data_IF_255238555738
#
_entry.id   IF_255238555738
#
_cell.length_a   1.000
_cell.length_b   1.000
_cell.length_c   1.000
_cell.angle_alpha   90.00
_cell.angle_beta   90.00
_cell.angle_gamma   90.00
#
_symmetry.space_group_name_H-M   'P 1'
#
loop_
_entity.id
_entity.type
_entity.pdbx_description
1 polymer ?
#
# COMPACT_ATOMS: atom_id res chain seq x y z
N UNK A 1 12.50 -17.60 25.65
CA UNK A 1 11.32 -17.48 24.61
C UNK A 1 12.82 -16.50 23.44
N UNK A 2 12.64 -16.82 22.49
CA UNK A 2 13.35 -16.32 21.30
C UNK A 2 12.69 -14.60 20.83
N UNK A 3 13.07 -13.47 21.29
CA UNK A 3 12.26 -12.49 20.89
C UNK A 3 11.67 -12.71 19.40
N UNK A 4 10.21 -12.32 19.19
CA UNK A 4 9.98 -12.37 17.71
C UNK A 4 9.66 -11.15 17.31
N UNK A 5 10.52 -11.42 16.55
CA UNK A 5 10.48 -9.59 15.33
C UNK A 5 10.22 -10.06 13.89
N UNK A 6 9.05 -9.29 14.26
CA UNK A 6 8.47 -8.52 13.13
C UNK A 6 9.19 -8.76 11.52
N UNK A 7 9.13 -9.16 10.47
CA UNK A 7 9.96 -9.32 9.27
C UNK A 7 10.37 -7.74 8.46
N UNK A 8 9.37 -7.01 8.82
CA UNK A 8 9.55 -5.72 8.35
C UNK A 8 11.06 -5.21 9.19
N UNK A 9 10.92 -5.74 10.50
CA UNK A 9 12.00 -4.94 11.07
C UNK A 9 13.17 -5.92 11.19
N UNK A 10 13.19 -7.10 10.88
CA UNK A 10 14.46 -7.98 10.75
C UNK A 10 15.01 -8.10 9.19
N UNK A 11 14.30 -7.92 8.51
CA UNK A 11 14.44 -7.88 6.92
C UNK A 11 14.78 -6.28 6.18
N UNK A 12 14.67 -5.25 7.19
CA UNK A 12 14.71 -3.82 7.15
C UNK A 12 16.46 -3.82 6.58
N UNK A 13 16.27 -3.42 5.05
CA UNK A 13 18.05 -3.46 4.50
C UNK A 13 18.60 -2.65 5.31
N UNK A 14 20.06 -3.16 4.97
CA UNK A 14 20.92 -2.35 5.51
C UNK A 14 22.26 -1.79 4.80
N UNK A 15 22.22 -1.53 3.35
CA UNK A 15 22.82 -1.48 2.37
C UNK A 15 21.69 -1.40 0.88
N UNK A 16 22.39 -0.54 0.29
CA UNK A 16 21.56 0.16 -0.98
C UNK A 16 20.94 -0.81 -1.82
N UNK A 17 22.17 -1.64 -1.87
CA UNK A 17 22.24 -3.03 -3.08
C UNK A 17 20.77 -4.05 -2.39
N UNK A 18 20.47 -4.01 -1.60
CA UNK A 18 19.59 -4.41 -0.60
C UNK A 18 17.84 -4.05 -0.33
N UNK A 19 17.95 -2.73 -1.18
CA UNK A 19 16.60 -2.03 -1.16
C UNK A 19 16.17 -2.55 -2.59
N UNK A 20 14.46 -2.80 -2.34
CA UNK A 20 14.15 -3.32 -3.39
C UNK A 20 13.11 -2.17 -4.13
N UNK A 21 13.31 -2.26 -5.81
CA UNK A 21 12.44 -1.50 -6.53
C UNK A 21 12.98 0.15 -6.92
N UNK A 22 13.84 0.56 -6.25
CA UNK A 22 14.47 2.08 -6.06
C UNK A 22 15.81 2.23 -6.36
N UNK A 23 16.22 1.30 -7.82
CA UNK A 23 17.45 1.46 -8.58
C UNK A 23 18.05 2.89 -8.68
N UNK A 24 17.35 3.36 -9.46
CA UNK A 24 17.34 4.53 -9.90
C UNK A 24 17.76 5.75 -8.65
N UNK A 25 17.54 6.10 -7.58
CA UNK A 25 17.82 6.57 -5.83
C UNK A 25 18.74 5.90 -5.80
N UNK A 26 18.91 4.71 -5.28
CA UNK A 26 20.52 4.22 -4.43
C UNK A 26 21.40 4.55 -5.27
N UNK A 27 21.14 4.26 -6.69
CA UNK A 27 22.44 4.51 -7.83
C UNK A 27 22.91 5.84 -7.56
N UNK A 28 21.48 7.03 -7.63
CA UNK A 28 22.01 8.19 -7.91
C UNK A 28 22.88 8.90 -6.50
N UNK A 29 22.16 8.09 -5.23
CA UNK A 29 22.74 8.44 -4.38
C UNK A 29 24.28 7.61 -3.44
N UNK A 30 24.33 6.37 -4.52
CA UNK A 30 25.89 6.15 -4.51
C UNK A 30 27.21 6.74 -5.21
N UNK A 31 26.49 7.25 -6.20
CA UNK A 31 27.49 8.11 -7.15
C UNK A 31 27.51 8.86 -6.57
N UNK A 32 26.63 9.77 -5.40
CA UNK A 32 26.80 11.38 -5.28
C UNK A 32 27.71 11.36 -3.74
N UNK A 33 27.75 10.14 -3.02
CA UNK A 33 28.57 9.53 -1.52
C UNK A 33 30.26 9.66 -2.64
N UNK A 34 30.31 8.61 -3.63
CA UNK A 34 31.34 8.37 -4.16
C UNK A 34 32.57 10.11 -4.86
N UNK A 35 31.84 10.67 -5.42
CA UNK A 35 31.98 12.12 -5.94
C UNK A 35 32.12 13.03 -5.09
N UNK A 36 31.67 13.19 -4.01
CA UNK A 36 31.31 14.23 -2.36
C UNK A 36 30.72 15.37 -3.30
N UNK A 37 29.36 14.77 -4.49
CA UNK A 37 28.38 16.29 -4.36
C UNK A 37 27.25 15.85 -3.46
N UNK A 38 27.18 15.25 -2.65
CA UNK A 38 25.83 15.27 -1.94
C UNK A 38 25.71 16.86 -1.18
N UNK A 39 24.48 17.07 -1.50
CA UNK A 39 23.36 18.17 -1.14
C UNK A 39 23.29 17.98 0.77
N UNK A 40 23.51 19.73 1.40
CA UNK A 40 23.40 19.14 2.34
C UNK A 40 21.70 18.97 3.18
N UNK A 41 21.02 19.03 2.14
CA UNK A 41 19.89 19.20 2.53
C UNK A 41 18.88 18.25 0.96
N UNK A 42 18.45 17.28 0.96
CA UNK A 42 17.64 15.67 0.88
C UNK A 42 16.35 15.76 1.10
N UNK A 43 15.76 15.70 0.25
CA UNK A 43 14.15 15.33 0.44
C UNK A 43 13.24 14.15 -0.20
N UNK A 44 13.14 13.13 0.49
CA UNK A 44 12.62 11.99 0.13
C UNK A 44 10.91 12.04 -0.05
N UNK A 45 10.78 11.98 -0.82
CA UNK A 45 8.97 11.95 -1.30
C UNK A 45 8.34 10.61 -1.34
N UNK A 46 7.26 10.16 -1.45
CA UNK A 46 6.50 8.98 -2.24
C UNK A 46 5.59 8.08 -0.96
N UNK A 47 4.93 7.41 -1.35
CA UNK A 47 4.23 6.41 -0.85
C UNK A 47 4.47 5.89 0.48
N UNK A 48 3.86 5.55 1.69
CA UNK A 48 4.06 4.97 2.83
C UNK A 48 4.74 3.43 2.31
N UNK A 49 5.58 3.00 3.53
CA UNK A 49 6.63 1.78 3.08
C UNK A 49 7.30 1.35 1.99
N UNK A 50 7.68 2.30 0.86
CA UNK A 50 8.20 2.51 -0.20
C UNK A 50 9.83 2.10 0.36
N UNK A 51 10.31 2.48 1.47
CA UNK A 51 11.39 2.62 1.73
C UNK A 51 12.62 4.04 2.26
N UNK A 52 11.53 5.01 2.17
CA UNK A 52 12.32 6.14 2.55
C UNK A 52 13.28 6.59 3.77
N UNK A 53 12.70 6.21 5.06
CA UNK A 53 13.58 6.22 6.03
C UNK A 53 14.19 5.10 6.52
N UNK A 54 13.97 4.18 5.18
CA UNK A 54 15.10 2.99 5.39
C UNK A 54 16.65 3.36 4.58
N UNK A 55 16.12 3.83 3.51
CA UNK A 55 17.33 4.47 2.43
C UNK A 55 18.18 5.78 3.30
N UNK A 56 17.15 6.33 3.87
CA UNK A 56 17.78 7.57 5.04
C UNK A 56 18.97 6.88 5.89
N UNK A 57 18.66 5.88 6.76
CA UNK A 57 19.35 5.48 7.52
C UNK A 57 21.01 5.11 6.71
N UNK A 58 20.46 4.18 5.88
CA UNK A 58 21.76 3.60 4.68
C UNK A 58 22.62 4.98 4.47
N UNK A 59 21.71 5.46 3.53
CA UNK A 59 22.89 7.23 3.27
C UNK A 59 23.77 7.82 4.56
N UNK A 60 22.60 7.80 5.56
CA UNK A 60 23.56 8.15 7.11
C UNK A 60 24.47 7.28 7.14
N UNK A 61 24.49 6.33 7.48
CA UNK A 61 25.89 4.86 8.01
C UNK A 61 26.56 5.26 6.57
N UNK A 62 26.29 5.26 5.36
CA UNK A 62 27.48 5.38 4.02
C UNK A 62 28.65 6.67 4.08
N UNK A 63 27.79 8.15 4.44
CA UNK A 63 28.36 9.11 4.70
C UNK A 63 29.16 9.14 5.97
N UNK A 64 29.08 8.10 7.46
CA UNK A 64 29.59 8.58 8.27
C UNK A 64 30.33 7.21 8.40
N UNK A 65 31.10 5.99 7.54
CA UNK A 65 31.62 4.89 7.25
C UNK A 65 32.73 5.60 5.71
N UNK A 66 32.50 6.30 4.84
CA UNK A 66 33.35 7.05 4.25
C UNK A 66 34.42 8.02 5.04
N UNK A 67 34.12 8.32 5.87
CA UNK A 67 34.91 9.09 6.61
C UNK A 67 35.60 8.88 8.27
N UNK A 68 35.74 7.08 8.20
CA UNK A 68 36.40 6.55 8.90
C UNK A 68 35.98 6.94 10.14
N UNK A 69 34.75 6.95 10.83
CA UNK A 69 33.94 6.40 11.77
C UNK A 69 33.82 5.68 12.21
N UNK A 70 34.57 4.36 12.44
CA UNK A 70 34.63 2.70 12.23
C UNK A 70 34.10 2.08 13.31
N UNK A 71 33.94 2.66 14.51
CA UNK A 71 33.18 2.13 15.88
C UNK A 71 31.55 2.26 15.72
N UNK A 72 31.47 1.24 16.10
CA UNK A 72 29.42 0.59 15.96
C UNK A 72 29.05 1.88 16.79
N UNK A 73 29.40 2.04 18.02
CA UNK A 73 29.02 3.00 18.73
C UNK A 73 29.19 4.55 18.31
N UNK A 74 30.34 4.99 17.63
CA UNK A 74 30.20 6.22 17.13
C UNK A 74 29.38 6.73 16.19
N UNK A 75 28.57 5.64 15.25
CA UNK A 75 27.54 5.99 14.65
C UNK A 75 26.71 6.55 14.93
N UNK A 76 26.20 6.14 16.08
CA UNK A 76 24.74 6.44 16.86
C UNK A 76 24.57 7.72 17.52
N UNK A 77 25.92 8.31 17.66
CA UNK A 77 26.22 9.63 18.06
C UNK A 77 26.00 10.86 16.92
N UNK A 78 26.17 10.45 15.50
CA UNK A 78 26.17 11.00 14.31
C UNK A 78 25.22 11.38 13.44
N UNK A 79 24.17 10.57 14.39
CA UNK A 79 22.57 10.15 13.06
C UNK A 79 21.37 10.62 14.51
N UNK A 80 20.75 12.23 14.31
CA UNK A 80 20.06 12.39 14.89
C UNK A 80 18.58 11.92 14.09
N UNK A 81 17.42 11.16 14.99
CA UNK A 81 16.17 10.94 14.12
C UNK A 81 15.14 11.63 14.70
N UNK A 82 14.41 12.36 13.67
CA UNK A 82 12.94 12.79 15.01
C UNK A 82 12.49 12.90 14.08
N UNK A 83 10.97 11.98 14.42
CA UNK A 83 9.15 12.02 14.11
C UNK A 83 8.71 12.82 14.27
N UNK A 84 8.03 13.67 13.21
CA UNK A 84 7.85 15.00 12.93
C UNK A 84 6.19 14.92 13.38
N UNK A 85 5.68 13.42 13.36
CA UNK A 85 4.31 12.98 13.92
C UNK A 85 4.39 13.43 15.04
N UNK A 86 5.51 13.15 15.72
CA UNK A 86 5.39 13.20 17.39
C UNK A 86 5.88 14.67 17.93
N UNK A 87 6.77 14.51 16.79
CA UNK A 87 7.43 16.45 17.89
C UNK A 87 7.40 17.30 16.88
N UNK A 88 6.19 17.97 16.55
CA UNK A 88 5.84 19.06 15.83
C UNK A 88 5.69 19.89 15.93
N UNK A 89 5.97 20.60 17.13
CA UNK A 89 6.03 21.98 17.97
C UNK A 89 7.05 22.55 17.83
N UNK A 90 6.77 23.93 17.53
CA UNK A 90 8.00 25.06 17.42
C UNK A 90 9.27 24.70 18.08
N UNK A 91 9.23 24.37 19.56
CA UNK A 91 10.03 24.41 20.82
C UNK A 91 11.14 23.09 20.04
N UNK A 92 10.29 21.99 19.96
CA UNK A 92 10.92 20.63 19.03
C UNK A 92 12.31 20.88 18.20
N UNK A 93 11.93 21.71 17.26
CA UNK A 93 12.44 22.24 16.12
C UNK A 93 13.56 23.25 16.43
N UNK A 94 13.78 24.11 17.25
CA UNK A 94 14.50 25.19 18.09
C UNK A 94 15.45 24.29 18.40
N UNK A 95 14.69 23.72 20.23
CA UNK A 95 16.42 22.22 20.32
C UNK A 95 17.16 21.60 19.11
N UNK A 96 16.60 20.77 17.78
CA UNK A 96 17.03 20.59 17.03
C UNK A 96 18.04 21.37 16.30
N UNK A 97 17.58 22.94 16.16
CA UNK A 97 18.26 23.89 15.57
C UNK A 97 19.77 23.93 16.28
N UNK A 98 19.70 24.16 17.94
CA UNK A 98 20.51 24.29 19.19
C UNK A 98 21.53 23.41 18.97
N UNK A 99 21.03 22.40 19.05
CA UNK A 99 22.07 21.31 18.42
C UNK A 99 22.38 21.35 17.12
N UNK A 100 21.95 21.88 16.12
CA UNK A 100 22.87 21.72 15.21
C UNK A 100 24.17 22.22 14.76
N UNK A 101 24.12 23.89 15.59
CA UNK A 101 25.02 24.50 15.66
C UNK A 101 26.09 23.76 16.27
N UNK A 102 26.65 22.39 17.30
CA UNK A 102 27.46 21.96 17.33
C UNK A 102 27.79 20.84 17.01
N UNK A 103 29.49 21.30 16.27
CA UNK A 103 30.43 20.12 15.51
C UNK A 103 30.30 18.50 15.64
N UNK A 104 30.20 17.69 15.35
CA UNK A 104 30.18 16.54 15.61
C UNK A 104 31.38 16.05 16.58
N UNK A 105 31.31 14.89 17.38
CA UNK A 105 32.10 14.70 18.39
C UNK A 105 32.96 13.41 17.72
N UNK A 106 32.61 12.67 16.73
CA UNK A 106 33.34 12.02 15.96
C UNK A 106 32.77 12.25 14.78
N UNK A 107 33.83 11.66 13.79
CA UNK A 107 33.70 12.27 12.40
C UNK A 107 33.85 13.52 12.05
N UNK A 108 33.08 13.54 10.98
CA UNK A 108 33.32 14.90 9.95
C UNK A 108 31.69 15.76 9.72
N UNK A 109 30.63 14.50 10.00
CA UNK A 109 29.25 15.01 9.32
C UNK A 109 28.18 14.61 10.11
N UNK A 110 27.46 14.93 10.80
CA UNK A 110 25.89 14.93 11.60
C UNK A 110 24.94 14.65 10.75
N UNK A 111 24.19 13.98 10.42
CA UNK A 111 23.10 13.52 9.76
C UNK A 111 21.82 13.40 10.51
N UNK A 112 20.68 14.29 10.13
CA UNK A 112 19.48 14.76 10.61
C UNK A 112 18.56 14.33 10.04
N UNK A 113 17.72 13.09 10.37
CA UNK A 113 16.64 12.50 9.32
C UNK A 113 15.29 12.90 10.19
N UNK A 114 14.44 13.50 9.71
CA UNK A 114 13.40 13.91 9.84
C UNK A 114 12.33 13.38 9.11
N UNK A 115 11.60 12.75 9.69
CA UNK A 115 10.24 11.60 9.44
C UNK A 115 9.06 12.34 9.19
N UNK A 116 8.46 11.87 8.54
CA UNK A 116 7.37 12.33 8.20
C UNK A 116 7.22 14.03 8.40
N UNK A 117 7.79 14.86 7.53
CA UNK A 117 8.10 16.37 7.87
C UNK A 117 7.00 17.09 7.85
N UNK A 118 6.38 16.91 6.87
CA UNK A 118 4.67 18.03 6.58
C UNK A 118 4.00 17.72 7.74
N UNK A 119 4.22 16.92 8.68
CA UNK A 119 3.50 16.91 10.55
C UNK A 119 4.07 18.36 10.95
N UNK A 120 5.45 18.66 10.98
CA UNK A 120 5.45 19.35 11.65
C UNK A 120 4.69 21.55 11.43
N UNK A 121 4.33 21.84 11.90
CA UNK A 121 3.83 23.21 12.20
C UNK A 121 4.03 24.12 11.68
N UNK A 122 3.26 25.38 11.36
CA UNK A 122 4.06 26.21 9.92
C UNK A 122 5.29 26.84 10.55
N UNK A 123 4.42 26.95 11.91
CA UNK A 123 5.78 27.76 13.00
C UNK A 123 7.35 27.06 12.98
N UNK A 124 6.96 26.07 12.96
CA UNK A 124 8.09 25.51 13.17
C UNK A 124 9.10 25.34 11.52
N UNK A 125 8.33 24.86 10.61
CA UNK A 125 8.99 25.16 9.25
C UNK A 125 9.52 26.27 9.33
N UNK A 126 8.37 27.43 9.48
CA UNK A 126 9.35 28.99 9.20
C UNK A 126 10.86 29.01 10.34
N UNK A 127 10.43 28.09 11.40
CA UNK A 127 11.82 27.76 12.48
C UNK A 127 12.85 27.68 11.38
N UNK A 128 12.59 26.56 10.74
CA UNK A 128 13.73 25.64 10.31
C UNK A 128 14.19 26.14 8.89
N UNK A 129 13.43 27.03 8.47
CA UNK A 129 13.91 27.44 7.22
C UNK A 129 15.37 28.31 7.14
N UNK A 130 15.48 28.38 8.04
CA UNK A 130 17.11 29.79 8.18
C UNK A 130 18.38 29.15 8.07
N UNK A 131 17.85 27.33 9.25
CA UNK A 131 18.93 26.52 9.14
C UNK A 131 19.24 25.97 8.05
N UNK A 132 17.98 25.77 7.11
CA UNK A 132 18.29 25.23 5.75
C UNK A 132 18.97 26.08 4.60
N UNK A 133 18.53 27.64 4.96
CA UNK A 133 19.34 28.43 3.89
C UNK A 133 20.34 28.07 3.78
N UNK A 134 21.46 28.44 5.32
CA UNK A 134 22.89 28.32 5.78
C UNK A 134 23.31 27.09 6.65
N UNK A 135 23.09 25.81 6.19
CA UNK A 135 23.29 25.11 6.94
C UNK A 135 24.78 25.00 7.08
N UNK A 136 25.29 24.48 8.49
CA UNK A 136 26.60 24.19 8.83
C UNK A 136 27.57 23.26 7.99
N UNK A 137 28.90 23.19 7.31
CA UNK A 137 29.55 22.55 6.48
C UNK A 137 29.56 21.01 7.29
N UNK A 138 29.22 20.53 8.26
CA UNK A 138 28.87 19.48 8.81
C UNK A 138 28.00 18.99 9.02
N UNK A 139 26.78 19.28 8.97
CA UNK A 139 24.85 19.03 9.08
C UNK A 139 25.03 18.40 7.91
N UNK A 140 24.05 17.44 7.77
CA UNK A 140 23.17 16.48 6.35
C UNK A 140 22.02 16.66 7.07
N UNK A 141 20.93 17.18 6.09
CA UNK A 141 19.46 17.04 6.65
C UNK A 141 18.93 15.93 5.32
N UNK A 142 18.28 15.35 6.21
CA UNK A 142 17.25 14.06 5.11
C UNK A 142 16.20 14.28 5.72
N UNK A 143 15.15 15.02 4.76
CA UNK A 143 13.64 15.07 4.76
C UNK A 143 13.41 13.94 4.34
N UNK A 144 12.04 13.38 4.90
CA UNK A 144 10.91 12.51 4.41
C UNK A 144 9.40 12.64 4.49
N UNK A 145 8.78 12.61 3.31
CA UNK A 145 7.55 12.77 3.65
C UNK A 145 6.72 11.81 2.49
N UNK A 146 5.53 11.38 3.03
CA UNK A 146 4.04 11.08 2.26
C UNK A 146 3.76 11.97 1.53
N UNK A 147 3.79 13.37 1.81
CA UNK A 147 2.73 14.07 0.78
C UNK A 147 3.22 15.64 0.54
N UNK A 148 4.42 15.30 -0.56
CA UNK A 148 4.99 16.25 -1.29
C UNK A 148 4.41 17.47 -1.07
N UNK A 149 2.67 17.47 -1.95
CA UNK A 149 2.40 18.77 -1.64
C UNK A 149 1.75 19.69 -0.54
N UNK A 150 1.88 19.22 0.79
CA UNK A 150 1.49 19.54 1.89
C UNK A 150 3.51 20.62 2.31
N UNK A 151 4.46 20.08 1.73
CA UNK A 151 5.21 20.60 1.51
C UNK A 151 5.58 22.21 1.17
N UNK A 152 5.93 23.50 1.88
CA UNK A 152 6.29 24.75 1.42
C UNK A 152 7.43 24.69 0.30
N UNK A 153 6.58 25.49 -0.95
CA UNK A 153 7.50 25.75 -1.88
C UNK A 153 9.21 25.88 -1.70
N UNK A 154 9.38 27.13 -0.56
CA UNK A 154 10.48 27.52 0.35
C UNK A 154 11.31 26.49 0.14
N UNK A 155 10.95 25.24 0.93
CA UNK A 155 11.89 24.12 1.67
C UNK A 155 12.28 23.64 0.14
N UNK A 156 11.30 22.66 -0.66
CA UNK A 156 11.69 22.13 -2.10
C UNK A 156 12.42 22.83 -3.02
N UNK A 157 12.46 24.03 -3.23
CA UNK A 157 13.45 25.09 -3.76
C UNK A 157 14.90 24.88 -2.85
N UNK A 158 15.07 24.63 -1.74
CA UNK A 158 16.66 24.25 -1.02
C UNK A 158 16.97 22.95 -1.03
N UNK A 159 16.33 21.78 -1.24
CA UNK A 159 16.45 20.32 -0.97
C UNK A 159 16.81 19.75 -2.05
N UNK A 160 17.49 19.27 -2.53
CA UNK A 160 17.54 17.82 -3.88
C UNK A 160 16.50 16.69 -3.55
N UNK A 161 15.70 16.60 -4.68
CA UNK A 161 14.31 15.95 -4.23
C UNK A 161 14.51 14.51 -5.12
N UNK A 162 13.94 13.51 -4.02
CA UNK A 162 14.05 12.36 -4.87
C UNK A 162 12.95 11.49 -4.26
N UNK A 163 12.08 11.21 -5.39
CA UNK A 163 10.98 10.59 -5.59
C UNK A 163 10.76 9.15 -6.07
N UNK A 164 10.64 8.77 -4.25
CA UNK A 164 10.17 7.27 -4.69
C UNK A 164 9.04 6.60 -4.88
N UNK A 165 9.10 6.04 -5.93
CA UNK A 165 7.49 5.42 -6.33
C UNK A 165 7.45 4.05 -5.83
N UNK A 166 6.17 3.55 -6.27
CA UNK A 166 5.41 2.15 -5.68
C UNK A 166 6.59 1.02 -5.97
N UNK A 167 6.18 -0.14 -5.61
CA UNK A 167 7.24 -1.08 -5.60
C UNK A 167 6.43 -2.11 -6.53
N UNK A 168 7.05 -2.29 -7.55
CA UNK A 168 6.16 -2.93 -8.67
C UNK A 168 5.67 -4.73 -7.49
N UNK A 169 4.87 -5.24 -8.38
CA UNK A 169 4.24 -6.50 -7.71
C UNK A 169 5.54 -7.82 -8.04
N UNK A 170 6.12 -7.38 -8.82
CA UNK A 170 7.21 -8.88 -9.10
C UNK A 170 8.05 -8.75 -8.30
N UNK A 171 8.19 -7.18 -8.19
CA UNK A 171 9.80 -7.17 -7.21
C UNK A 171 8.70 -7.14 -5.59
N UNK A 172 8.30 -6.65 -5.01
CA UNK A 172 7.46 -7.59 -4.11
C UNK A 172 7.54 -8.93 -3.65
N UNK A 173 7.01 -9.31 -4.66
CA UNK A 173 6.55 -11.07 -4.62
C UNK A 173 7.78 -12.04 -4.43
N UNK A 174 9.31 -11.51 -5.82
CA UNK A 174 10.31 -11.53 -5.46
C UNK A 174 11.01 -11.68 -4.83
N UNK A 175 10.94 -10.65 -3.63
CA UNK A 175 11.45 -10.13 -2.29
C UNK A 175 10.86 -10.70 -1.39
N UNK A 176 9.57 -11.71 -1.20
CA UNK A 176 8.45 -12.90 -0.50
C UNK A 176 9.44 -13.80 -0.64
N UNK A 177 9.57 -14.14 -2.00
CA UNK A 177 9.78 -15.37 -2.03
C UNK A 177 11.83 -16.01 -1.72
N UNK A 178 11.90 -15.14 -1.58
CA UNK A 178 13.59 -14.97 -1.15
C UNK A 178 13.42 -15.23 0.17
N UNK A 179 12.87 -14.24 1.22
CA UNK A 179 12.42 -14.33 2.72
C UNK A 179 11.63 -15.71 3.12
N UNK A 180 10.42 -16.38 2.22
CA UNK A 180 10.09 -17.87 2.21
C UNK A 180 11.19 -18.48 2.44
N UNK A 181 12.08 -18.57 1.04
CA UNK A 181 13.12 -19.64 1.12
C UNK A 181 14.04 -19.54 2.60
N UNK A 182 14.84 -18.18 3.04
CA UNK A 182 15.37 -18.38 3.80
C UNK A 182 14.90 -18.58 4.90
N UNK A 183 13.42 -18.52 5.77
CA UNK A 183 13.02 -18.80 6.73
C UNK A 183 12.12 -20.40 6.49
N UNK A 184 12.51 -20.93 5.67
CA UNK A 184 11.49 -22.66 5.20
C UNK A 184 10.54 -22.25 5.51
N UNK A 185 9.79 -21.16 4.89
CA UNK A 185 8.59 -21.12 4.32
C UNK A 185 7.99 -22.03 3.52
N UNK A 186 6.99 -23.04 3.20
CA UNK A 186 6.24 -23.05 1.87
C UNK A 186 5.07 -22.39 1.61
N UNK A 187 5.28 -22.37 0.44
CA UNK A 187 4.48 -20.90 -0.67
C UNK A 187 3.58 -21.70 -1.29
N UNK A 188 3.05 -20.90 -1.64
CA UNK A 188 2.27 -20.72 -3.06
C UNK A 188 2.54 -19.68 -3.75
N UNK A 189 3.07 -19.77 -5.11
CA UNK A 189 3.51 -18.41 -5.80
C UNK A 189 2.22 -17.28 -5.89
N UNK A 190 1.10 -18.02 -6.15
CA UNK A 190 -0.03 -17.20 -6.68
C UNK A 190 -0.79 -16.39 -5.37
N UNK A 191 -0.25 -17.11 -3.79
CA UNK A 191 -0.64 -16.61 -2.75
C UNK A 191 0.38 -15.46 -2.15
N UNK A 192 1.69 -15.59 -2.64
CA UNK A 192 2.21 -14.22 -2.71
C UNK A 192 2.48 -12.75 -3.83
N UNK A 193 1.75 -13.47 -4.61
CA UNK A 193 1.28 -12.43 -5.66
C UNK A 193 -0.11 -11.65 -5.14
N UNK A 194 -1.33 -12.60 -4.45
CA UNK A 194 -1.87 -11.90 -3.75
C UNK A 194 -1.60 -10.84 -2.80
N UNK A 195 -0.22 -11.28 -1.53
CA UNK A 195 -0.09 -10.58 -0.47
C UNK A 195 0.59 -8.88 -0.97
N UNK A 196 1.16 -9.13 -2.55
CA UNK A 196 1.46 -7.83 -3.24
C UNK A 196 0.89 -7.25 -3.93
N UNK A 197 -0.03 -7.75 -4.45
CA UNK A 197 -1.33 -6.77 -5.03
C UNK A 197 -1.58 -6.01 -4.05
N UNK A 198 -2.25 -6.99 -2.62
CA UNK A 198 -2.59 -6.10 -1.13
C UNK A 198 -1.70 -5.18 -0.82
N UNK A 199 -0.83 -5.66 -1.36
CA UNK A 199 0.01 -3.96 -0.29
C UNK A 199 0.22 -2.84 -1.21
N UNK A 200 -0.15 -2.69 -2.28
CA UNK A 200 -0.11 -1.40 -3.34
C UNK A 200 0.83 -0.86 -3.16
N UNK A 201 2.38 -1.48 -3.23
CA UNK A 201 3.49 -1.27 -3.83
C UNK A 201 4.22 -0.56 -2.44
N UNK A 202 3.87 -1.16 -1.51
CA UNK A 202 4.04 -0.86 -0.16
C UNK A 202 4.42 -2.19 0.45
N UNK A 203 5.86 -2.32 0.74
CA UNK A 203 6.66 -3.80 1.07
C UNK A 203 6.75 -3.72 2.56
N UNK A 204 6.77 -2.61 2.94
CA UNK A 204 6.37 -2.93 4.47
C UNK A 204 5.24 -3.36 5.03
N UNK A 205 4.10 -3.18 3.92
CA UNK A 205 2.97 -3.82 4.75
C UNK A 205 2.51 -5.57 4.13
N UNK A 206 3.37 -5.64 2.79
CA UNK A 206 3.86 -6.84 1.92
C UNK A 206 4.21 -7.67 3.29
N UNK A 207 5.00 -6.97 4.18
CA UNK A 207 5.77 -8.09 4.96
C UNK A 207 4.82 -8.60 6.16
N UNK A 208 4.32 -7.00 6.49
CA UNK A 208 3.47 -7.60 7.50
C UNK A 208 2.02 -8.39 7.49
N UNK A 209 1.57 -8.22 6.36
CA UNK A 209 0.87 -9.12 5.85
C UNK A 209 1.18 -10.65 5.70
N UNK A 210 2.38 -11.14 5.21
CA UNK A 210 3.33 -12.15 5.02
C UNK A 210 3.64 -12.46 6.64
N UNK A 211 3.91 -11.99 7.48
CA UNK A 211 3.80 -12.35 8.90
C UNK A 211 3.16 -13.14 9.65
N UNK A 212 2.06 -12.32 9.34
CA UNK A 212 0.31 -12.86 10.05
C UNK A 212 0.25 -14.03 9.23
N UNK A 213 0.11 -14.39 7.62
CA UNK A 213 -0.20 -15.28 6.97
C UNK A 213 1.14 -16.86 7.78
N UNK A 214 2.46 -16.30 7.71
CA UNK A 214 3.01 -17.44 8.18
C UNK A 214 2.25 -18.27 9.71
N UNK A 215 2.19 -17.27 10.18
CA UNK A 215 1.95 -17.46 11.52
C UNK A 215 0.95 -18.57 11.53
N UNK A 216 -0.41 -17.68 10.94
CA UNK A 216 -1.44 -17.91 10.68
C UNK A 216 -1.95 -19.72 10.19
N UNK A 217 -0.93 -19.66 9.39
CA UNK A 217 -0.60 -21.02 8.41
C UNK A 217 0.20 -22.00 8.96
N UNK A 218 1.09 -21.60 10.11
CA UNK A 218 2.16 -23.03 10.29
C UNK A 218 2.96 -22.72 9.50
N UNK A 219 3.36 -21.35 8.73
CA UNK A 219 4.62 -21.48 7.85
C UNK A 219 3.88 -22.53 6.27
N UNK A 220 3.07 -22.45 6.15
CA UNK A 220 2.19 -23.38 4.93
C UNK A 220 1.34 -22.28 4.02
N UNK A 221 1.67 -21.34 3.53
CA UNK A 221 0.99 -20.14 2.36
C UNK A 221 0.34 -20.84 1.31
N UNK A 222 -1.04 -21.18 1.76
CA UNK A 222 -1.87 -20.74 0.45
C UNK A 222 -2.51 -20.29 -0.08
N UNK A 223 -3.19 -20.22 -1.65
CA UNK A 223 -3.95 -19.43 -1.83
C UNK A 223 -4.98 -19.11 -1.15
N UNK A 224 -5.65 -20.20 -0.45
CA UNK A 224 -6.83 -20.52 -0.01
C UNK A 224 -7.11 -19.52 1.45
N UNK A 225 -5.85 -20.09 2.06
CA UNK A 225 -5.24 -19.21 3.71
C UNK A 225 -5.09 -17.49 3.13
N UNK A 226 -4.51 -17.43 1.80
CA UNK A 226 -4.04 -16.21 2.01
C UNK A 226 -5.38 -15.18 1.67
N UNK A 227 -6.37 -15.47 0.35
CA UNK A 227 -7.45 -15.14 0.30
C UNK A 227 -8.55 -15.07 2.20
N UNK A 228 -8.17 -15.78 2.72
CA UNK A 228 -9.13 -15.42 3.90
C UNK A 228 -8.61 -14.80 5.00
N UNK A 229 -7.26 -14.46 5.38
CA UNK A 229 -6.67 -13.42 6.11
C UNK A 229 -6.60 -12.30 5.25
N UNK A 230 -6.74 -12.44 4.43
CA UNK A 230 -6.88 -10.70 3.52
C UNK A 230 -8.45 -10.50 3.23
N UNK A 231 -9.00 -11.32 3.84
CA UNK A 231 -10.32 -11.18 3.64
C UNK A 231 -10.97 -11.03 1.99
N UNK A 232 -10.46 -11.90 1.29
CA UNK A 232 -10.51 -11.74 -0.40
C UNK A 232 -11.68 -12.45 -0.55
N UNK A 233 -12.60 -12.09 -1.17
CA UNK A 233 -13.70 -13.04 -1.38
C UNK A 233 -13.16 -14.12 -2.74
N UNK A 234 -13.25 -15.45 -2.74
CA UNK A 234 -13.16 -15.83 -3.38
C UNK A 234 -14.11 -15.68 -4.83
N UNK A 235 -13.47 -15.91 -6.01
CA UNK A 235 -14.17 -15.91 -7.25
C UNK A 235 -15.75 -16.32 -7.11
N UNK A 236 -15.40 -17.62 -6.79
CA UNK A 236 -16.38 -18.48 -6.43
C UNK A 236 -17.86 -18.39 -5.95
N UNK A 237 -17.53 -17.43 -5.18
CA UNK A 237 -18.98 -16.99 -4.12
C UNK A 237 -19.45 -15.44 -4.60
N UNK A 238 -19.08 -14.91 -5.58
CA UNK A 238 -19.70 -13.81 -6.59
C UNK A 238 -20.03 -14.37 -7.69
N UNK A 239 -19.18 -16.00 -8.16
CA UNK A 239 -20.37 -16.64 -9.41
C UNK A 239 -21.29 -17.16 -8.66
N UNK A 240 -21.54 -17.50 -7.63
CA UNK A 240 -22.21 -18.04 -6.70
C UNK A 240 -23.81 -17.02 -6.49
N UNK A 241 -23.20 -15.80 -6.08
CA UNK A 241 -24.33 -14.91 -5.56
C UNK A 241 -25.15 -14.15 -6.64
N UNK A 242 -24.30 -14.00 -8.30
CA UNK A 242 -24.61 -13.69 -9.31
C UNK A 242 -25.03 -14.77 -10.06
N UNK A 243 -25.49 -15.96 -9.94
CA UNK A 243 -26.42 -17.17 -9.88
C UNK A 243 -27.80 -16.92 -9.69
N UNK A 244 -27.47 -16.92 -8.05
CA UNK A 244 -28.82 -16.96 -7.30
C UNK A 244 -29.05 -15.47 -7.74
N UNK A 245 -28.69 -14.79 -7.83
CA UNK A 245 -29.54 -13.09 -8.23
C UNK A 245 -30.01 -13.61 -9.95
N UNK A 246 -29.55 -14.03 -10.48
CA UNK A 246 -30.13 -14.49 -12.22
C UNK A 246 -31.08 -15.30 -12.06
N UNK A 247 -31.34 -16.06 -11.54
CA UNK A 247 -32.16 -17.19 -11.08
C UNK A 247 -33.99 -16.14 -9.81
N UNK A 248 -33.42 -14.89 -9.48
CA UNK A 248 -34.36 -14.26 -8.74
C UNK A 248 -34.39 -14.87 -7.20
N UNK A 249 -33.52 -15.90 -6.94
CA UNK A 249 -33.51 -16.35 -5.58
C UNK A 249 -33.17 -15.30 -4.62
N UNK A 250 -33.95 -14.36 -4.22
CA UNK A 250 -33.82 -13.14 -3.37
C UNK A 250 -33.21 -13.44 -1.91
N UNK A 251 -33.85 -14.33 -1.35
CA UNK A 251 -33.58 -14.86 0.10
C UNK A 251 -32.30 -15.76 0.31
N UNK A 252 -32.10 -17.08 -0.49
CA UNK A 252 -30.81 -17.96 -0.71
C UNK A 252 -30.13 -16.39 -1.09
N UNK A 253 -29.67 -15.32 -2.01
CA UNK A 253 -28.94 -14.03 -2.20
C UNK A 253 -28.29 -13.75 -0.83
N UNK A 254 -29.48 -13.30 -0.09
CA UNK A 254 -28.94 -12.74 1.25
C UNK A 254 -28.48 -13.51 2.03
N UNK A 255 -29.25 -14.67 2.82
CA UNK A 255 -28.38 -15.75 2.78
C UNK A 255 -26.89 -16.11 2.98
N UNK A 256 -26.95 -16.15 1.31
CA UNK A 256 -25.29 -16.27 0.60
C UNK A 256 -24.31 -14.75 1.30
N UNK A 257 -24.67 -13.83 1.49
CA UNK A 257 -24.31 -12.50 1.63
C UNK A 257 -23.99 -12.65 3.36
N UNK A 258 -25.38 -12.51 4.24
CA UNK A 258 -24.92 -12.86 5.30
C UNK A 258 -24.06 -13.91 5.58
N UNK A 259 -23.61 -15.02 5.45
CA UNK A 259 -22.18 -16.11 5.54
C UNK A 259 -21.47 -15.30 4.84
N UNK A 260 -21.25 -14.61 3.92
CA UNK A 260 -19.67 -13.94 4.06
C UNK A 260 -19.55 -13.01 5.34
N UNK A 261 -20.75 -11.85 5.49
CA UNK A 261 -20.22 -10.90 6.75
C UNK A 261 -20.29 -12.16 7.73
N UNK A 262 -20.51 -12.86 8.17
CA UNK A 262 -20.25 -14.07 9.31
C UNK A 262 -18.92 -14.59 9.51
N UNK A 263 -18.24 -14.57 8.15
CA UNK A 263 -16.53 -15.48 8.10
C UNK A 263 -16.01 -14.05 8.15
N UNK A 264 -16.52 -12.59 8.18
CA UNK A 264 -15.44 -11.33 8.53
C UNK A 264 -15.36 -10.46 7.95
N UNK A 265 -15.94 -10.75 6.30
CA UNK A 265 -15.19 -9.71 5.13
C UNK A 265 -16.43 -8.45 5.45
N UNK A 266 -16.20 -7.58 5.22
CA UNK A 266 -16.32 -6.37 5.19
C UNK A 266 -17.34 -6.04 3.98
N UNK A 267 -18.66 -5.53 4.00
CA UNK A 267 -19.62 -5.36 3.30
C UNK A 267 -19.21 -4.29 2.47
N UNK A 268 -18.46 -3.74 2.73
CA UNK A 268 -18.52 -2.05 1.34
C UNK A 268 -17.05 -2.88 0.41
N UNK A 269 -15.88 -3.96 0.74
CA UNK A 269 -15.62 -4.58 0.08
C UNK A 269 -15.67 -5.63 -0.75
N UNK A 270 -17.20 -6.36 -0.47
CA UNK A 270 -17.94 -7.31 -1.23
C UNK A 270 -18.64 -6.31 -2.41
N UNK A 271 -19.32 -5.38 -1.99
CA UNK A 271 -20.07 -4.62 -2.65
C UNK A 271 -19.20 -4.29 -3.95
N UNK A 272 -17.90 -3.26 -3.88
CA UNK A 272 -16.80 -2.95 -4.87
C UNK A 272 -16.69 -4.16 -5.45
N UNK A 273 -16.36 -5.37 -4.77
CA UNK A 273 -15.95 -6.66 -5.64
C UNK A 273 -17.27 -6.98 -6.92
N UNK A 274 -18.36 -6.88 -6.29
CA UNK A 274 -18.79 -7.27 -6.58
C UNK A 274 -19.49 -6.61 -8.38
N UNK A 275 -19.53 -5.36 -7.98
CA UNK A 275 -19.50 -4.45 -9.23
C UNK A 275 -18.35 -4.79 -10.16
N UNK A 276 -17.12 -5.13 -9.85
CA UNK A 276 -16.07 -5.22 -10.18
C UNK A 276 -16.48 -6.91 -11.07
N UNK A 277 -17.00 -7.66 -10.98
CA UNK A 277 -17.40 -8.52 -11.20
C UNK A 277 -18.40 -8.69 -12.34
N UNK A 278 -19.20 -8.09 -12.38
CA UNK A 278 -20.25 -7.40 -12.86
C UNK A 278 -19.60 -7.14 -14.61
N UNK A 279 -18.80 -5.74 -14.28
CA UNK A 279 -17.82 -5.34 -15.31
C UNK A 279 -16.95 -6.03 -15.65
N UNK A 280 -16.40 -7.44 -15.03
CA UNK A 280 -15.69 -8.28 -15.94
C UNK A 280 -16.77 -9.31 -16.98
N UNK A 281 -17.63 -9.58 -16.31
CA UNK A 281 -18.56 -10.28 -16.67
C UNK A 281 -19.03 -9.37 -18.65
N UNK A 282 -19.30 -8.44 -18.22
CA UNK A 282 -19.43 -7.66 -19.38
C UNK A 282 -18.26 -7.49 -20.47
N UNK A 283 -17.04 -7.59 -20.04
CA UNK A 283 -16.25 -7.53 -20.88
C UNK A 283 -15.61 -8.97 -21.21
N UNK A 284 -16.32 -9.77 -20.78
CA UNK A 284 -16.12 -11.50 -20.67
C UNK A 284 -17.23 -11.60 -22.15
N UNK A 285 -18.26 -10.92 -22.65
CA UNK A 285 -19.21 -11.03 -23.20
C UNK A 285 -18.43 -10.83 -25.08
N UNK A 286 -17.14 -9.98 -24.75
CA UNK A 286 -16.56 -10.17 -26.24
C UNK A 286 -15.07 -10.54 -26.12
N UNK A 287 -14.84 -11.18 -27.42
CA UNK A 287 -13.63 -11.82 -27.29
C UNK A 287 -12.35 -10.88 -27.51
N UNK A 288 -12.38 -9.77 -27.62
CA UNK A 288 -11.16 -8.63 -27.71
C UNK A 288 -10.99 -8.26 -26.01
N UNK A 289 -11.92 -7.86 -25.58
CA UNK A 289 -12.01 -7.38 -24.14
C UNK A 289 -11.41 -8.55 -23.08
N UNK A 290 -11.81 -9.93 -23.28
CA UNK A 290 -11.59 -10.84 -22.43
C UNK A 290 -9.78 -11.07 -22.09
N UNK A 291 -9.01 -10.71 -22.79
CA UNK A 291 -7.58 -10.25 -22.31
C UNK A 291 -7.45 -9.19 -21.51
N UNK A 292 -8.37 -8.08 -21.21
CA UNK A 292 -8.05 -7.42 -20.14
C UNK A 292 -8.30 -7.49 -18.68
N UNK A 293 -9.20 -8.72 -18.89
CA UNK A 293 -9.44 -9.20 -17.56
C UNK A 293 -8.57 -9.49 -16.62
N UNK A 294 -7.97 -9.40 -15.31
CA UNK A 294 -6.85 -9.69 -14.69
C UNK A 294 -6.78 -10.98 -13.79
N UNK A 295 -7.24 -12.25 -14.34
CA UNK A 295 -7.68 -13.19 -13.97
C UNK A 295 -7.21 -14.27 -14.61
N UNK A 296 -6.76 -15.43 -13.64
CA UNK A 296 -5.90 -16.95 -14.44
C UNK A 296 -7.27 -17.58 -15.46
N UNK A 297 -6.68 -18.11 -16.60
CA UNK A 297 -7.08 -18.47 -17.58
C UNK A 297 -8.28 -19.40 -17.35
N UNK A 298 -8.28 -20.55 -15.96
CA UNK A 298 -9.16 -21.32 -15.73
C UNK A 298 -10.59 -20.53 -15.13
N UNK A 299 -10.40 -19.40 -14.38
CA UNK A 299 -11.00 -18.90 -14.29
C UNK A 299 -11.93 -17.46 -15.34
N UNK A 300 -11.14 -17.41 -16.07
CA UNK A 300 -11.56 -17.15 -17.32
C UNK A 300 -12.96 -17.45 -18.18
N UNK A 301 -12.65 -19.02 -17.89
CA UNK A 301 -13.70 -20.06 -18.77
C UNK A 301 -14.99 -19.74 -18.19
N UNK A 302 -14.78 -19.83 -16.52
CA UNK A 302 -16.08 -19.86 -15.73
C UNK A 302 -17.10 -18.21 -16.22
N UNK A 303 -16.41 -16.72 -16.20
CA UNK A 303 -16.81 -15.82 -16.45
C UNK A 303 -17.58 -15.85 -17.91
N UNK A 304 -16.91 -16.16 -19.24
CA UNK A 304 -17.47 -16.36 -19.92
C UNK A 304 -18.65 -17.26 -20.36
N UNK A 305 -18.71 -18.41 -19.55
CA UNK A 305 -19.78 -19.23 -19.35
C UNK A 305 -20.99 -18.50 -18.53
N UNK A 306 -20.57 -17.75 -17.25
CA UNK A 306 -21.96 -16.83 -16.92
C UNK A 306 -22.05 -15.76 -17.59
N UNK A 307 -21.49 -14.91 -18.39
CA UNK A 307 -21.68 -13.70 -19.25
C UNK A 307 -22.60 -13.88 -20.04
N UNK A 308 -22.96 -15.29 -20.43
CA UNK A 308 -23.76 -15.49 -22.08
C UNK A 308 -25.01 -15.62 -21.10
N UNK A 309 -25.21 -15.40 -19.85
CA UNK A 309 -26.76 -15.89 -19.09
C UNK A 309 -27.08 -14.49 -19.10
N UNK A 310 -26.24 -13.54 -19.35
CA UNK A 310 -26.93 -11.95 -19.00
C UNK A 310 -27.11 -11.32 -20.35
N UNK A 311 -27.97 -10.42 -20.32
CA UNK A 311 -27.60 -9.42 -21.34
C UNK A 311 -26.93 -7.85 -21.56
N UNK A 312 -26.76 -7.50 -22.10
CA UNK A 312 -25.59 -5.92 -21.54
C UNK A 312 -26.01 -4.95 -21.24
N UNK A 313 -27.68 -4.70 -21.50
CA UNK A 313 -28.34 -4.11 -20.82
C UNK A 313 -28.58 -4.16 -19.18
N UNK A 314 -28.75 -5.62 -18.70
CA UNK A 314 -28.71 -6.02 -17.48
C UNK A 314 -27.48 -6.14 -16.59
N UNK A 315 -26.30 -6.24 -17.06
CA UNK A 315 -24.66 -6.26 -16.80
C UNK A 315 -24.82 -4.61 -16.47
N UNK A 316 -25.20 -3.60 -17.25
CA UNK A 316 -24.75 -2.31 -16.78
C UNK A 316 -25.49 -2.01 -15.93
N UNK A 317 -26.70 -2.05 -15.77
CA UNK A 317 -27.66 -1.54 -14.29
C UNK A 317 -27.27 -2.35 -13.73
N UNK A 318 -26.53 -3.76 -13.79
CA UNK A 318 -25.85 -4.70 -12.37
C UNK A 318 -24.71 -3.21 -11.77
N UNK A 319 -24.09 -3.10 -13.15
CA UNK A 319 -22.82 -2.17 -12.63
C UNK A 319 -23.36 -0.78 -11.64
N UNK A 320 -24.32 -0.35 -12.26
CA UNK A 320 -24.81 1.26 -12.23
C UNK A 320 -25.23 0.87 -10.59
N UNK A 321 -26.31 -0.18 -10.29
CA UNK A 321 -26.24 -0.72 -8.65
C UNK A 321 -25.78 -0.73 -7.86
N UNK A 322 -24.70 -1.36 -8.42
CA UNK A 322 -23.20 -1.51 -7.09
C UNK A 322 -22.81 -0.68 -6.94
N UNK A 323 -21.93 0.11 -7.73
CA UNK A 323 -21.37 1.84 -7.69
C UNK A 323 -22.53 2.33 -7.06
N UNK A 324 -23.71 2.61 -7.40
CA UNK A 324 -24.76 3.33 -6.06
C UNK A 324 -24.54 3.13 -4.91
N UNK A 325 -24.60 1.83 -4.77
CA UNK A 325 -24.63 0.86 -2.83
C UNK A 325 -23.48 1.40 -2.88
N UNK A 326 -22.03 1.63 -3.21
CA UNK A 326 -20.63 1.35 -2.76
C UNK A 326 -20.42 3.10 -2.34
N UNK A 327 -20.94 4.12 -3.31
CA UNK A 327 -20.97 5.58 -2.98
C UNK A 327 -21.82 5.78 -1.69
N UNK A 328 -23.14 5.46 -1.85
CA UNK A 328 -23.96 5.27 -0.47
C UNK A 328 -23.45 4.70 0.77
N UNK A 329 -22.58 3.85 0.61
CA UNK A 329 -22.36 2.82 2.01
C UNK A 329 -21.63 3.87 2.75
N UNK A 330 -20.61 4.65 2.52
CA UNK A 330 -19.98 5.67 3.47
C UNK A 330 -20.98 6.65 4.37
N UNK A 331 -22.07 6.91 3.38
CA UNK A 331 -23.00 7.97 4.20
C UNK A 331 -24.02 7.51 4.47
N UNK A 332 -24.41 6.03 4.10
CA UNK A 332 -25.45 5.65 5.06
C UNK A 332 -25.24 5.23 6.44
N UNK A 333 -26.65 5.72 7.43
CA UNK A 333 -26.85 5.43 8.68
C UNK A 333 -26.71 3.25 8.68
N UNK A 334 -26.71 2.65 7.71
CA UNK A 334 -27.47 1.62 8.26
C UNK A 334 -26.25 0.72 6.68
N UNK A 335 -25.04 1.17 6.98
CA UNK A 335 -24.16 0.44 5.70
C UNK A 335 -24.37 -1.08 5.13
N UNK A 336 -25.14 -1.85 5.91
CA UNK A 336 -25.55 -3.17 5.96
C UNK A 336 -26.49 -3.15 4.70
N UNK A 337 -27.45 -2.78 5.08
CA UNK A 337 -29.41 -2.29 4.51
C UNK A 337 -28.92 -2.21 3.08
N UNK A 338 -28.00 -0.78 3.10
CA UNK A 338 -27.47 -0.61 1.63
C UNK A 338 -26.81 -1.59 0.54
N UNK A 339 -26.49 -2.66 1.05
CA UNK A 339 -25.74 -3.49 0.20
C UNK A 339 -26.92 -5.08 0.13
N UNK A 340 -27.75 -4.84 0.93
CA UNK A 340 -28.52 -5.76 1.29
C UNK A 340 -29.56 -5.63 -0.18
N UNK A 341 -30.44 -4.06 0.00
CA UNK A 341 -31.42 -3.45 -1.16
C UNK A 341 -30.40 -3.67 -2.44
N UNK A 342 -29.43 -3.68 -2.32
CA UNK A 342 -28.39 -3.29 -3.69
C UNK A 342 -28.58 -4.67 -4.51
N UNK A 343 -28.28 -5.82 -3.33
CA UNK A 343 -28.71 -7.59 -3.72
C UNK A 343 -29.91 -7.91 -4.27
N UNK A 344 -31.24 -7.11 -3.40
CA UNK A 344 -32.89 -7.22 -3.83
C UNK A 344 -32.41 -7.15 -5.54
N UNK A 345 -32.34 -5.58 -5.41
CA UNK A 345 -32.31 -4.66 -6.87
C UNK A 345 -31.96 -5.54 -8.15
N UNK A 346 -30.64 -5.96 -8.11
CA UNK A 346 -29.99 -7.09 -8.48
C UNK A 346 -30.38 -8.34 -9.07
N UNK A 347 -31.31 -8.61 -8.10
CA UNK A 347 -31.82 -10.36 -8.47
C UNK A 347 -33.14 -9.76 -8.84
N UNK A 348 -33.74 -8.48 -8.77
CA UNK A 348 -35.32 -8.49 -9.49
C UNK A 348 -34.78 -7.75 -11.32
N UNK A 349 -33.84 -7.53 -11.28
CA UNK A 349 -33.54 -7.16 -12.89
C UNK A 349 -33.86 -8.24 -14.01
N UNK A 350 -34.31 -9.43 -13.43
CA UNK A 350 -34.39 -10.51 -14.30
C UNK A 350 -36.13 -10.98 -14.34
N UNK A 351 -36.42 -10.10 -13.05
CA UNK A 351 -37.96 -10.15 -12.79
C UNK A 351 -39.01 -9.85 -13.81
N UNK A 352 -38.23 -8.94 -14.61
CA UNK A 352 -39.58 -7.81 -15.23
C UNK A 352 -38.83 -7.86 -17.14
N UNK A 353 -39.65 -8.48 -17.06
CA UNK A 353 -39.99 -8.10 -19.26
C UNK A 353 -41.12 -9.00 -19.27
N UNK A 354 -42.24 -9.20 -18.71
CA UNK A 354 -43.34 -10.07 -18.85
C UNK A 354 -44.58 -9.35 -18.27
N UNK A 355 -45.00 -8.55 -17.24
CA UNK A 355 -45.60 -8.34 -17.13
C UNK A 355 -46.29 -6.55 -16.44
N UNK A 356 -45.53 -5.75 -16.84
CA UNK A 356 -46.27 -4.41 -16.22
C UNK A 356 -46.01 -3.65 -17.15
N UNK A 357 -45.89 -3.22 -18.56
CA UNK A 357 -46.54 -2.35 -19.48
C UNK A 357 -47.71 -2.52 -20.30
N UNK A 358 -48.47 -2.63 -19.63
CA UNK A 358 -50.02 -1.95 -19.89
C UNK A 358 -50.76 -1.49 -18.76
N UNK A 359 -50.87 -0.17 -19.34
CA UNK A 359 -52.04 1.08 -18.48
C UNK A 359 -51.66 2.04 -17.45
N UNK A 360 -51.02 3.07 -17.86
CA UNK A 360 -51.66 4.80 -17.40
C UNK A 360 -51.30 5.65 -18.56
N UNK A 361 -52.28 5.57 -19.32
CA UNK A 361 -53.27 6.46 -20.06
C UNK A 361 -53.90 7.91 -19.58
#
# INVERSE_FOLDING_TARGET
MENFIVSARKYRPQQFDTVVGQSHITDTLEHAIGENQLAQALLFCGPRGVGKTTCARILARKINEKDGSVSEDGFAYNIYELDAASNNSVDDIRELIDQVRFAPQVGKYKVYIIDEVHMLSSAAFNAFLKTLEEPPAHAIFILATTEKHKIIPTILSRCQIYDFKRITIEDIQGHLRNIAQKENIQYEDDALYLIAQKADGALRDALSIFDRLSTFSQKNITLAKAAEVLNILDYDQYLNIVDLAKENKIPETLFAFNEIVKKGFDPHIFIAGLGNHFRDLMMAQNARTIELIEVGERTKVKFVEQSQKWNAQQLIDAVEICNHADINYKNSKNPRLTVEIALMQLSSLTANLGDTKKKSS
#
